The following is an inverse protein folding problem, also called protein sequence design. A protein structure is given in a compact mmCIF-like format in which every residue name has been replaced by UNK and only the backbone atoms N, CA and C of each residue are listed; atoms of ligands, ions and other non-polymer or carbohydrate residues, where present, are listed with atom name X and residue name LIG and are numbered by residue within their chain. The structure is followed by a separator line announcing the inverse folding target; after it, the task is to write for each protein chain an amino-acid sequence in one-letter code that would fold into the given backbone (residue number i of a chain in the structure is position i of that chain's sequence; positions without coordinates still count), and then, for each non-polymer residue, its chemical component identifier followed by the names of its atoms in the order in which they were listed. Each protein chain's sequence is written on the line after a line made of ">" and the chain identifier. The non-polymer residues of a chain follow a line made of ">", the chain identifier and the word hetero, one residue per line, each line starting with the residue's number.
data_IF_363285954086
#
_entry.id   IF_363285954086
#
_cell.length_a   1.000
_cell.length_b   1.000
_cell.length_c   1.000
_cell.angle_alpha   90.00
_cell.angle_beta   90.00
_cell.angle_gamma   90.00
#
_symmetry.space_group_name_H-M   'P 1'
#
loop_
_entity.id
_entity.type
_entity.pdbx_description
1 polymer ?
#
# COMPACT_ATOMS: atom_id res chain seq x y z
N UNK A 1 -37.27 -20.04 -48.04
CA UNK A 1 -36.71 -19.03 -46.87
C UNK A 1 -37.69 -19.92 -45.62
N UNK A 2 -36.69 -20.39 -44.97
CA UNK A 2 -37.45 -20.59 -43.24
C UNK A 2 -37.12 -18.90 -42.54
N UNK A 3 -38.13 -18.62 -42.12
CA UNK A 3 -38.66 -17.72 -41.47
C UNK A 3 -38.27 -18.38 -39.87
N UNK A 4 -36.62 -17.86 -39.57
CA UNK A 4 -36.54 -17.64 -37.88
C UNK A 4 -36.87 -16.75 -37.25
N UNK A 5 -38.30 -17.32 -36.42
CA UNK A 5 -39.02 -16.65 -35.51
C UNK A 5 -37.96 -15.88 -34.50
N UNK A 6 -38.43 -14.71 -34.55
CA UNK A 6 -37.89 -13.67 -33.32
C UNK A 6 -37.79 -14.21 -31.85
N UNK A 7 -38.43 -15.34 -31.45
CA UNK A 7 -38.89 -15.61 -30.64
C UNK A 7 -37.49 -16.69 -30.15
N UNK A 8 -37.28 -17.44 -31.33
CA UNK A 8 -36.13 -18.32 -31.03
C UNK A 8 -34.82 -18.10 -31.02
N UNK A 9 -34.99 -16.68 -31.71
CA UNK A 9 -33.23 -16.14 -31.77
C UNK A 9 -33.09 -15.63 -30.16
N UNK A 10 -34.08 -15.10 -29.83
CA UNK A 10 -34.13 -14.43 -27.90
C UNK A 10 -33.94 -15.70 -27.35
N UNK A 11 -34.44 -17.12 -27.17
CA UNK A 11 -34.14 -17.88 -26.75
C UNK A 11 -32.89 -18.32 -26.95
N UNK A 12 -32.39 -18.55 -28.12
CA UNK A 12 -30.84 -18.89 -28.14
C UNK A 12 -29.76 -18.11 -27.63
N UNK A 13 -29.77 -16.71 -28.04
CA UNK A 13 -29.21 -15.58 -27.09
C UNK A 13 -29.45 -15.96 -25.58
N UNK A 14 -30.36 -15.57 -25.06
CA UNK A 14 -30.91 -16.27 -23.35
C UNK A 14 -29.98 -17.38 -22.92
N UNK A 15 -29.68 -18.56 -24.20
CA UNK A 15 -29.39 -19.74 -23.74
C UNK A 15 -27.90 -19.61 -23.40
N UNK A 16 -27.25 -18.70 -24.92
CA UNK A 16 -25.38 -18.42 -24.82
C UNK A 16 -25.37 -17.62 -23.58
N UNK A 17 -25.95 -16.49 -23.30
CA UNK A 17 -25.86 -15.87 -21.53
C UNK A 17 -25.59 -16.40 -20.62
N UNK A 18 -26.67 -17.44 -20.17
CA UNK A 18 -26.83 -18.47 -19.05
C UNK A 18 -25.50 -19.74 -18.80
N UNK A 19 -24.76 -19.84 -20.69
CA UNK A 19 -23.53 -20.71 -20.60
C UNK A 19 -22.27 -19.57 -20.39
N UNK A 20 -22.38 -18.52 -20.45
CA UNK A 20 -21.65 -17.65 -20.46
C UNK A 20 -21.26 -17.56 -18.63
N UNK A 21 -22.42 -17.13 -17.97
CA UNK A 21 -22.36 -16.98 -16.82
C UNK A 21 -21.73 -17.82 -16.08
N UNK A 22 -22.29 -18.99 -16.32
CA UNK A 22 -22.17 -20.39 -15.51
C UNK A 22 -20.15 -20.83 -15.85
N UNK A 23 -19.90 -20.65 -17.01
CA UNK A 23 -18.47 -20.59 -17.35
C UNK A 23 -17.89 -19.54 -16.72
N UNK A 24 -18.38 -18.51 -15.95
CA UNK A 24 -17.79 -17.25 -15.07
C UNK A 24 -17.15 -17.73 -14.06
N UNK A 25 -17.81 -18.92 -13.76
CA UNK A 25 -17.23 -19.15 -11.68
C UNK A 25 -15.88 -19.61 -12.07
N UNK A 26 -14.65 -18.99 -11.52
CA UNK A 26 -13.76 -19.55 -12.10
C UNK A 26 -12.77 -18.44 -12.71
N UNK A 27 -13.02 -17.08 -12.84
CA UNK A 27 -12.47 -16.07 -13.17
C UNK A 27 -11.81 -15.58 -11.67
N UNK A 28 -10.63 -14.85 -11.89
CA UNK A 28 -10.23 -14.51 -10.07
C UNK A 28 -10.93 -13.10 -10.12
N UNK A 29 -11.98 -13.09 -8.81
CA UNK A 29 -12.83 -11.80 -8.59
C UNK A 29 -11.86 -10.90 -8.78
N UNK A 30 -12.25 -9.69 -9.77
CA UNK A 30 -11.90 -8.75 -10.19
C UNK A 30 -12.20 -7.69 -8.89
N UNK A 31 -11.36 -7.77 -7.99
CA UNK A 31 -11.07 -6.80 -6.80
C UNK A 31 -10.97 -5.55 -7.92
N UNK A 32 -11.33 -4.58 -7.60
CA UNK A 32 -11.38 -2.94 -8.24
C UNK A 32 -9.60 -2.78 -8.27
N UNK A 33 -9.28 -2.90 -9.16
CA UNK A 33 -7.78 -2.48 -9.54
C UNK A 33 -8.08 -1.40 -9.52
N UNK A 34 -8.36 -0.25 -7.93
CA UNK A 34 -7.81 0.89 -7.50
C UNK A 34 -6.44 0.53 -7.18
N UNK A 35 -5.25 0.59 -7.46
CA UNK A 35 -4.04 0.45 -6.91
C UNK A 35 -3.72 1.85 -6.51
N UNK A 36 -4.56 1.66 -5.21
CA UNK A 36 -4.48 2.74 -4.44
C UNK A 36 -2.81 3.02 -4.03
N UNK A 37 -1.94 3.98 -4.41
CA UNK A 37 -0.56 4.34 -4.49
C UNK A 37 -0.63 4.66 -3.12
N UNK A 38 0.62 3.81 -2.75
CA UNK A 38 1.19 4.36 -1.21
C UNK A 38 1.13 6.02 -0.69
N UNK A 39 1.14 6.42 -1.83
CA UNK A 39 1.21 8.11 -1.58
C UNK A 39 0.07 8.60 -1.33
N UNK A 40 -1.20 8.33 -1.26
CA UNK A 40 -2.76 8.38 -1.66
C UNK A 40 -2.83 7.73 -0.29
N UNK A 41 -2.19 6.86 0.49
CA UNK A 41 -2.96 6.19 1.64
C UNK A 41 -1.75 6.54 2.61
N UNK A 42 -0.48 7.43 2.64
CA UNK A 42 0.17 8.02 3.75
C UNK A 42 0.40 9.60 3.26
N UNK A 43 -0.09 10.11 4.21
CA UNK A 43 0.29 11.55 4.29
C UNK A 43 1.92 11.73 4.57
N UNK A 44 2.44 12.96 3.91
CA UNK A 44 4.20 12.86 4.27
C UNK A 44 4.35 13.23 5.63
N UNK A 45 5.04 12.76 5.88
CA UNK A 45 5.31 12.51 7.59
C UNK A 45 5.98 14.25 7.78
N UNK A 46 5.30 14.46 8.60
CA UNK A 46 6.22 16.23 8.99
C UNK A 46 6.68 15.68 10.71
N UNK A 47 7.98 15.96 10.75
CA UNK A 47 8.80 15.80 11.70
C UNK A 47 8.60 17.10 13.03
N UNK A 48 8.27 18.34 12.59
CA UNK A 48 7.65 19.07 13.46
C UNK A 48 6.42 18.66 13.97
N UNK A 49 5.59 18.06 13.72
CA UNK A 49 3.92 18.22 14.06
C UNK A 49 3.39 16.68 14.44
N UNK A 50 4.33 15.54 13.73
CA UNK A 50 3.35 14.20 13.18
C UNK A 50 4.59 13.19 14.73
N UNK A 51 3.83 12.26 15.33
CA UNK A 51 3.88 11.75 15.76
C UNK A 51 4.72 10.14 15.22
N UNK A 52 6.18 9.79 15.10
CA UNK A 52 6.52 9.32 14.04
C UNK A 52 6.24 7.87 14.44
N UNK A 53 6.07 7.19 15.38
CA UNK A 53 5.52 6.02 16.12
C UNK A 53 3.77 5.65 15.28
N UNK A 54 3.28 6.96 15.02
CA UNK A 54 1.68 6.67 14.87
C UNK A 54 2.40 6.32 13.27
N UNK A 55 2.90 7.58 12.84
CA UNK A 55 3.79 7.04 10.91
C UNK A 55 4.06 5.80 10.66
N UNK A 56 5.20 5.25 11.53
CA UNK A 56 5.69 4.21 11.51
C UNK A 56 4.27 3.01 11.77
N UNK A 57 3.24 2.94 12.67
CA UNK A 57 1.95 1.81 12.50
C UNK A 57 1.36 2.40 11.31
N UNK A 58 1.07 3.49 10.99
CA UNK A 58 0.32 3.23 9.50
C UNK A 58 0.74 2.68 8.96
N UNK A 59 1.95 3.15 8.15
CA UNK A 59 3.17 2.44 7.45
C UNK A 59 3.47 1.30 6.92
N UNK A 60 3.51 0.44 8.52
CA UNK A 60 3.19 -0.73 8.30
C UNK A 60 1.73 -1.83 8.32
N UNK A 61 0.67 -1.09 8.69
CA UNK A 61 -0.66 -1.50 8.62
C UNK A 61 -0.71 -1.43 6.66
N UNK A 62 -0.41 -0.07 6.20
CA UNK A 62 -0.48 -0.11 4.59
C UNK A 62 0.29 -0.96 3.94
N UNK A 63 1.29 -1.04 4.23
CA UNK A 63 2.42 -2.50 3.80
C UNK A 63 1.64 -3.88 3.67
N UNK A 64 1.19 -4.11 4.78
CA UNK A 64 0.19 -5.57 5.00
C UNK A 64 -1.17 -5.52 4.23
N UNK A 65 -1.66 -4.16 3.95
CA UNK A 65 -2.76 -4.36 3.12
C UNK A 65 -2.63 -4.44 1.44
N UNK A 66 -1.51 -3.99 1.49
CA UNK A 66 -1.04 -3.53 -0.77
C UNK A 66 -0.13 -5.55 -0.58
N UNK A 67 -0.32 -5.93 0.89
CA UNK A 67 0.52 -7.55 0.64
C UNK A 67 2.28 -6.85 -0.03
N UNK A 68 2.55 -6.04 0.10
CA UNK A 68 3.58 -5.51 -0.12
C UNK A 68 5.13 -6.11 0.03
N UNK A 69 5.92 -6.72 -1.00
CA UNK A 69 7.34 -7.64 -0.80
C UNK A 69 8.09 -6.90 0.18
N UNK A 70 8.73 -7.97 0.86
CA UNK A 70 9.45 -7.12 1.92
C UNK A 70 10.80 -6.36 2.12
N UNK A 71 11.41 -7.20 0.31
CA UNK A 71 12.45 -6.18 0.24
C UNK A 71 12.20 -4.84 -0.52
N UNK A 72 10.53 -4.45 -0.97
CA UNK A 72 10.65 -3.12 -1.79
C UNK A 72 10.21 -2.34 -0.40
N UNK A 73 9.84 -2.75 0.69
CA UNK A 73 8.90 -2.15 1.83
C UNK A 73 10.01 -1.09 2.50
N UNK A 74 11.37 -1.28 2.36
CA UNK A 74 12.26 -0.23 2.48
C UNK A 74 12.45 0.58 1.64
N UNK A 75 12.32 0.92 -0.03
CA UNK A 75 12.39 1.65 -0.57
C UNK A 75 11.17 2.50 -0.37
N UNK A 76 9.47 1.75 -0.44
CA UNK A 76 8.73 2.31 -0.21
C UNK A 76 9.07 3.23 0.92
N UNK A 77 9.65 2.59 1.77
CA UNK A 77 9.39 3.81 3.77
C UNK A 77 10.61 4.71 3.38
N UNK A 78 11.63 4.25 2.55
CA UNK A 78 12.62 5.86 2.22
C UNK A 78 11.75 6.61 1.58
N UNK A 79 11.37 6.58 0.06
CA UNK A 79 10.27 7.38 -0.52
C UNK A 79 8.98 8.24 0.35
N UNK A 80 8.92 7.90 1.07
CA UNK A 80 7.88 7.93 2.15
C UNK A 80 7.87 8.71 3.68
N UNK A 81 9.56 8.93 3.25
CA UNK A 81 10.10 9.98 4.37
C UNK A 81 10.41 11.20 3.69
N UNK A 82 10.70 12.48 4.60
CA UNK A 82 10.88 13.72 4.01
C UNK A 82 12.68 14.15 3.75
N UNK A 83 12.96 14.82 3.04
CA UNK A 83 14.83 15.19 2.44
C UNK A 83 15.38 15.02 3.86
N UNK A 84 15.00 15.69 4.77
CA UNK A 84 15.79 15.89 5.98
C UNK A 84 15.60 14.81 6.86
N UNK A 85 14.86 13.59 6.66
CA UNK A 85 14.96 12.44 7.51
C UNK A 85 15.80 11.48 7.07
N UNK A 86 15.38 11.53 5.26
CA UNK A 86 16.32 10.72 4.60
C UNK A 86 18.16 10.91 4.61
N UNK A 87 18.05 12.26 4.38
CA UNK A 87 19.40 12.72 4.88
C UNK A 87 20.38 12.07 6.00
N UNK A 88 19.33 12.09 6.86
CA UNK A 88 19.86 11.85 8.48
C UNK A 88 19.92 9.96 8.30
N UNK A 89 19.13 9.37 7.54
CA UNK A 89 19.69 8.16 7.29
C UNK A 89 20.65 7.56 6.24
N UNK A 90 20.96 8.27 5.05
CA UNK A 90 22.05 8.37 4.28
C UNK A 90 23.45 8.89 5.46
N UNK A 91 23.38 9.93 6.23
CA UNK A 91 24.50 10.52 6.39
C UNK A 91 25.01 9.38 7.12
N UNK A 92 24.49 8.31 8.08
CA UNK A 92 24.78 7.29 9.20
C UNK A 92 24.91 5.63 8.30
N UNK A 93 24.49 5.81 6.90
CA UNK A 93 24.57 4.52 6.21
C UNK A 93 25.74 4.54 5.55
N UNK A 94 26.86 3.97 5.69
CA UNK A 94 28.05 3.55 4.68
C UNK A 94 27.97 1.81 4.78
N UNK A 95 27.16 1.05 5.84
CA UNK A 95 26.73 -0.11 5.56
C UNK A 95 25.16 -0.34 4.57
N UNK A 96 25.36 -0.55 3.54
CA UNK A 96 24.34 -0.85 2.58
C UNK A 96 22.98 -2.41 3.06
N UNK A 97 23.94 -2.77 4.28
CA UNK A 97 22.71 -4.04 5.07
C UNK A 97 22.01 -3.80 5.93
N UNK A 98 21.59 -2.19 6.09
CA UNK A 98 20.90 -2.35 7.12
C UNK A 98 18.81 -2.04 6.77
N UNK A 99 18.51 -3.34 6.87
CA UNK A 99 16.51 -3.23 6.36
C UNK A 99 16.18 -2.75 7.44
N UNK A 100 14.86 -2.53 7.09
CA UNK A 100 13.52 -1.65 7.41
C UNK A 100 13.58 -1.87 9.18
N UNK A 101 14.08 -2.96 9.66
CA UNK A 101 13.80 -2.99 11.32
C UNK A 101 15.21 -1.94 11.64
N UNK A 102 16.35 -2.50 11.08
CA UNK A 102 16.81 -1.58 11.74
C UNK A 102 16.57 0.42 11.53
N UNK A 103 16.23 0.47 10.17
CA UNK A 103 15.88 2.44 10.25
C UNK A 103 15.00 2.37 11.02
N UNK A 104 13.75 1.46 11.21
CA UNK A 104 12.70 1.72 12.27
C UNK A 104 12.93 2.18 13.53
N UNK A 105 14.06 1.16 14.29
CA UNK A 105 14.38 1.45 15.13
C UNK A 105 15.15 2.70 15.66
N UNK A 106 16.07 3.30 14.88
CA UNK A 106 16.89 4.30 14.99
C UNK A 106 15.87 5.93 14.73
N UNK A 107 14.68 5.43 14.05
CA UNK A 107 14.10 6.94 13.91
C UNK A 107 13.28 6.85 14.73
N UNK A 108 12.56 6.28 15.46
CA UNK A 108 12.10 5.49 16.48
C UNK A 108 12.74 6.21 17.89
N UNK A 109 14.06 5.98 18.21
CA UNK A 109 15.18 6.31 19.25
C UNK A 109 14.97 7.96 19.25
N UNK A 110 15.68 8.39 17.87
CA UNK A 110 15.86 9.53 17.85
C UNK A 110 14.70 10.18 17.78
N UNK A 111 13.28 10.09 17.46
CA UNK A 111 11.89 11.08 17.54
C UNK A 111 11.02 10.95 18.48
N UNK A 112 11.51 9.71 19.54
CA UNK A 112 10.79 9.54 20.95
C UNK A 112 11.33 10.67 21.89
N UNK A 113 12.87 11.15 21.56
CA UNK A 113 13.34 12.02 22.54
C UNK A 113 12.74 13.31 22.69
N UNK A 114 11.88 13.71 21.77
CA UNK A 114 11.25 14.85 21.49
C UNK A 114 9.96 14.93 22.94
N UNK A 115 9.35 14.15 22.95
CA UNK A 115 8.60 13.85 23.89
C UNK A 115 8.90 14.33 25.17
N UNK A 116 10.08 13.82 25.50
CA UNK A 116 10.88 13.71 27.20
C UNK A 116 11.38 15.58 26.82
N UNK A 117 11.38 16.37 26.53
CA UNK A 117 11.93 17.63 26.47
C UNK A 117 10.83 19.20 26.78
N UNK A 118 9.47 18.42 26.36
CA UNK A 118 8.72 19.60 26.95
C UNK A 118 7.86 19.26 28.15
N UNK A 119 7.79 18.89 28.93
CA UNK A 119 7.65 18.51 30.29
C UNK A 119 8.64 19.10 31.59
N UNK A 120 9.51 19.95 30.97
CA UNK A 120 10.47 20.81 32.10
C UNK A 120 10.27 21.82 31.54
N UNK A 121 9.41 22.69 31.55
CA UNK A 121 9.12 24.30 31.07
C UNK A 121 8.02 25.38 32.09
#
# INVERSE_FOLDING_TARGET
>A
MRRVNKKDRLFELQKLLLQNETQRVEGPKALPKTRIELKELLSAFNPETDYMDMFLTLFERQMKLLDLDKDLRLSYFIGALPGEVTTLISRESEEKSEGYPHIRGRLFKRFKLIYTRVVTG
#
